data_IF_125853493971
#
_entry.id   IF_125853493971
#
_cell.length_a   1.000
_cell.length_b   1.000
_cell.length_c   1.000
_cell.angle_alpha   90.00
_cell.angle_beta   90.00
_cell.angle_gamma   90.00
#
_symmetry.space_group_name_H-M   'P 1'
#
loop_
_entity.id
_entity.type
_entity.pdbx_description
1 polymer ?
#
# COMPACT_ATOMS: atom_id res chain seq x y z
N UNK A 1 31.48 11.23 12.77
CA UNK A 1 31.49 11.39 11.32
C UNK A 1 31.76 12.54 10.83
N UNK A 2 32.87 12.70 9.77
CA UNK A 2 32.77 14.54 9.23
C UNK A 2 31.44 14.48 9.09
N UNK A 3 31.41 15.85 8.34
CA UNK A 3 30.40 16.01 7.12
C UNK A 3 30.65 15.64 5.99
N UNK A 4 31.63 15.42 5.67
CA UNK A 4 31.90 14.93 3.96
C UNK A 4 31.63 13.79 4.46
N UNK A 5 32.22 13.11 4.95
CA UNK A 5 32.06 11.36 5.44
C UNK A 5 30.18 11.39 5.15
N UNK A 6 29.76 11.76 5.96
CA UNK A 6 27.70 12.15 6.14
C UNK A 6 27.56 11.96 4.49
N UNK A 7 27.97 13.37 3.99
CA UNK A 7 27.16 13.83 2.70
C UNK A 7 27.56 12.26 1.48
N UNK A 8 28.99 11.75 2.03
CA UNK A 8 29.29 11.11 0.97
C UNK A 8 28.38 9.55 1.30
N UNK A 9 28.02 9.19 3.03
CA UNK A 9 27.32 7.97 3.20
C UNK A 9 25.63 8.46 2.40
N UNK A 10 25.46 9.84 2.80
CA UNK A 10 23.78 10.32 2.10
C UNK A 10 23.95 9.70 0.55
N UNK A 11 24.61 10.10 -0.24
CA UNK A 11 24.70 9.94 -1.81
C UNK A 11 24.57 8.12 -2.51
N UNK A 12 25.65 7.87 -1.64
CA UNK A 12 25.96 6.07 -1.94
C UNK A 12 24.17 5.51 -1.61
N UNK A 13 23.62 5.51 -0.44
CA UNK A 13 22.20 5.47 0.15
C UNK A 13 21.16 6.26 -0.56
N UNK A 14 21.33 6.98 -1.34
CA UNK A 14 20.34 7.86 -2.56
C UNK A 14 20.51 6.86 -3.59
N UNK A 15 21.68 6.32 -3.92
CA UNK A 15 21.72 5.55 -5.54
C UNK A 15 21.07 4.12 -4.86
N UNK A 16 21.90 3.77 -3.98
CA UNK A 16 20.88 2.54 -3.39
C UNK A 16 19.39 2.72 -3.18
N UNK A 17 18.86 3.58 -2.66
CA UNK A 17 17.61 3.44 -1.92
C UNK A 17 16.55 3.55 -3.70
N UNK A 18 17.61 4.39 -4.86
CA UNK A 18 16.50 4.72 -6.06
C UNK A 18 16.49 3.27 -6.64
N UNK A 19 17.78 2.35 -6.62
CA UNK A 19 18.08 1.42 -7.03
C UNK A 19 16.89 -0.04 -6.68
N UNK A 20 16.81 -0.06 -5.06
CA UNK A 20 16.16 -0.96 -4.60
C UNK A 20 14.14 -0.76 -4.99
N UNK A 21 14.10 0.76 -4.87
CA UNK A 21 12.64 1.56 -5.30
C UNK A 21 12.18 1.19 -6.48
N UNK A 22 13.23 1.65 -7.60
CA UNK A 22 13.31 0.53 -9.07
C UNK A 22 12.95 -1.06 -9.19
N UNK A 23 13.62 -1.97 -8.06
CA UNK A 23 13.89 -3.46 -7.74
C UNK A 23 12.06 -3.79 -7.75
N UNK A 24 11.61 -2.75 -6.44
CA UNK A 24 10.42 -3.10 -6.02
C UNK A 24 9.40 -2.95 -6.84
N UNK A 25 9.45 -1.87 -7.92
CA UNK A 25 8.69 -1.28 -8.92
C UNK A 25 8.30 -2.58 -10.17
N UNK A 26 9.74 -2.67 -10.16
CA UNK A 26 9.73 -4.35 -11.55
C UNK A 26 9.70 -5.36 -11.10
N UNK A 27 9.68 -5.89 -9.18
CA UNK A 27 9.17 -6.98 -8.82
C UNK A 27 7.33 -6.71 -8.92
N UNK A 28 6.76 -5.59 -8.30
CA UNK A 28 5.42 -5.59 -8.53
C UNK A 28 4.73 -5.85 -9.74
N UNK A 29 5.35 -4.98 -10.87
CA UNK A 29 4.86 -4.80 -12.23
C UNK A 29 4.84 -6.72 -12.73
N UNK A 30 6.00 -7.14 -12.15
CA UNK A 30 6.61 -8.86 -12.39
C UNK A 30 5.23 -9.80 -11.80
N UNK A 31 4.76 -9.23 -10.95
CA UNK A 31 3.21 -10.11 -9.83
C UNK A 31 2.14 -9.77 -10.74
N UNK A 32 2.29 -8.55 -11.57
CA UNK A 32 0.71 -8.08 -12.43
C UNK A 32 0.81 -9.00 -13.64
N UNK A 33 2.03 -9.12 -14.40
CA UNK A 33 2.30 -10.08 -15.29
C UNK A 33 1.69 -11.10 -14.96
N UNK A 34 2.40 -11.61 -13.77
CA UNK A 34 1.88 -13.45 -13.69
C UNK A 34 0.31 -13.38 -13.38
N UNK A 35 -0.52 -12.22 -12.80
CA UNK A 35 -1.90 -12.02 -12.20
C UNK A 35 -2.49 -11.82 -13.86
N UNK A 36 -2.21 -11.52 -14.89
CA UNK A 36 -2.51 -11.89 -16.10
C UNK A 36 -2.89 -12.84 -16.76
N UNK A 37 -2.27 -14.00 -15.97
CA UNK A 37 -2.55 -15.20 -16.78
C UNK A 37 -3.87 -15.99 -15.74
N UNK A 38 -4.20 -15.21 -15.13
CA UNK A 38 -5.18 -16.39 -14.03
C UNK A 38 -6.42 -15.22 -14.29
N UNK A 39 -6.12 -14.21 -14.76
CA UNK A 39 -7.20 -13.40 -15.54
C UNK A 39 -7.86 -13.44 -16.99
N UNK A 40 -6.81 -14.64 -17.83
CA UNK A 40 -7.25 -14.96 -18.86
C UNK A 40 -7.74 -15.88 -19.20
N UNK A 41 -7.64 -17.17 -17.97
CA UNK A 41 -8.24 -18.34 -18.12
C UNK A 41 -9.71 -18.67 -19.18
N UNK A 42 -10.02 -19.15 -19.97
CA UNK A 42 -10.92 -19.02 -20.76
C UNK A 42 -10.70 -18.35 -22.34
N UNK A 43 -10.13 -17.55 -22.76
CA UNK A 43 -9.99 -16.30 -22.97
C UNK A 43 -8.95 -16.54 -24.92
N UNK A 44 -9.48 -16.09 -25.85
CA UNK A 44 -8.84 -16.43 -26.99
C UNK A 44 -7.75 -16.32 -26.88
N UNK A 45 -7.19 -15.32 -26.16
CA UNK A 45 -5.99 -14.65 -26.07
C UNK A 45 -5.32 -15.40 -25.15
N UNK A 46 -5.50 -16.45 -24.65
CA UNK A 46 -4.54 -17.46 -23.49
C UNK A 46 -2.91 -17.34 -24.40
N UNK A 47 -2.33 -16.93 -25.39
CA UNK A 47 -0.94 -17.42 -25.66
C UNK A 47 -0.67 -16.10 -25.77
N UNK A 48 -1.09 -14.92 -26.08
CA UNK A 48 -0.53 -13.70 -25.11
C UNK A 48 -0.60 -13.22 -23.70
N UNK A 49 -1.64 -13.69 -22.76
CA UNK A 49 -1.87 -13.95 -21.09
C UNK A 49 -0.28 -14.35 -20.84
N UNK A 50 0.19 -15.68 -21.69
CA UNK A 50 1.41 -16.79 -21.44
C UNK A 50 2.81 -15.88 -21.38
N UNK A 51 2.60 -15.24 -22.86
CA UNK A 51 3.98 -14.49 -23.14
C UNK A 51 4.07 -13.24 -21.88
N UNK A 52 2.59 -12.22 -21.56
CA UNK A 52 3.00 -11.50 -20.61
C UNK A 52 3.30 -11.87 -19.03
N UNK A 53 2.63 -13.30 -18.82
CA UNK A 53 3.05 -13.64 -17.40
C UNK A 53 4.30 -14.51 -17.91
N UNK A 54 4.66 -15.04 -18.58
CA UNK A 54 6.13 -15.33 -18.65
C UNK A 54 7.18 -14.03 -18.04
N UNK A 55 7.13 -12.97 -19.13
CA UNK A 55 7.49 -11.75 -19.13
C UNK A 55 7.40 -10.96 -17.74
N UNK A 56 6.28 -11.27 -16.75
CA UNK A 56 5.96 -11.02 -15.81
C UNK A 56 7.07 -11.76 -14.43
N UNK A 57 7.44 -12.92 -14.79
CA UNK A 57 7.82 -14.15 -13.96
C UNK A 57 9.30 -13.70 -13.83
N UNK A 58 9.53 -13.43 -14.94
CA UNK A 58 11.08 -12.94 -15.51
C UNK A 58 11.38 -11.18 -14.28
N UNK A 59 10.22 -10.45 -14.64
CA UNK A 59 10.58 -8.88 -14.32
C UNK A 59 10.58 -9.05 -12.44
N UNK A 60 10.04 -10.05 -11.84
CA UNK A 60 9.36 -10.81 -10.59
C UNK A 60 10.82 -11.10 -10.16
N UNK A 61 11.43 -12.00 -10.70
CA UNK A 61 12.28 -13.09 -9.97
C UNK A 61 13.65 -11.82 -10.34
N UNK A 62 13.99 -10.76 -11.38
CA UNK A 62 15.25 -9.79 -11.32
C UNK A 62 14.93 -8.79 -10.46
N UNK A 63 13.28 -8.20 -10.00
CA UNK A 63 12.92 -7.44 -8.85
C UNK A 63 13.30 -7.56 -7.67
N UNK A 64 12.74 -9.12 -7.65
CA UNK A 64 13.63 -9.48 -6.10
C UNK A 64 15.08 -9.80 -5.66
N UNK A 65 15.39 -10.53 -6.93
CA UNK A 65 16.99 -10.73 -6.63
C UNK A 65 17.59 -8.87 -6.73
N UNK A 66 17.45 -7.85 -7.73
CA UNK A 66 17.68 -6.61 -7.04
C UNK A 66 17.36 -5.97 -5.80
N UNK A 67 16.41 -6.66 -5.71
CA UNK A 67 16.13 -5.65 -4.38
C UNK A 67 17.03 -6.56 -2.96
N UNK A 68 17.37 -8.11 -3.15
CA UNK A 68 18.10 -8.86 -2.39
C UNK A 68 19.24 -8.06 -2.41
N UNK A 69 19.81 -7.59 -3.33
CA UNK A 69 21.53 -6.99 -3.15
C UNK A 69 21.49 -5.53 -3.14
N UNK A 70 20.11 -4.94 -2.93
CA UNK A 70 19.80 -3.70 -2.58
C UNK A 70 19.34 -3.48 -1.37
N UNK A 71 19.44 -4.33 -0.26
CA UNK A 71 19.61 -4.29 1.19
C UNK A 71 20.11 -3.29 1.93
N UNK A 72 19.28 -2.51 3.01
CA UNK A 72 20.13 -1.62 3.53
C UNK A 72 21.52 -2.22 4.16
N UNK A 73 22.41 -1.81 4.01
CA UNK A 73 23.76 -1.64 4.35
C UNK A 73 24.37 -0.94 5.55
N UNK A 74 25.76 -1.65 6.13
CA UNK A 74 26.06 -0.63 7.03
C UNK A 74 25.81 0.74 7.47
N UNK A 75 26.07 1.65 6.52
CA UNK A 75 26.03 2.89 6.49
C UNK A 75 24.34 3.70 7.07
N UNK A 76 23.31 2.51 6.62
CA UNK A 76 22.00 3.10 6.90
C UNK A 76 22.19 2.49 8.51
N UNK A 77 22.36 1.88 9.03
CA UNK A 77 22.78 1.38 10.70
C UNK A 77 22.97 2.48 11.05
N UNK A 78 24.48 3.49 10.30
CA UNK A 78 25.29 4.19 11.35
C UNK A 78 24.70 5.43 11.44
N UNK A 79 24.08 6.06 10.12
CA UNK A 79 22.42 7.11 10.38
C UNK A 79 21.71 6.99 11.17
N UNK A 80 20.73 5.29 10.99
CA UNK A 80 19.52 5.31 12.21
C UNK A 80 20.49 5.30 13.66
N UNK A 81 21.85 4.99 14.02
CA UNK A 81 22.33 4.87 15.12
C UNK A 81 22.24 6.40 15.87
N UNK A 82 22.39 7.64 14.84
CA UNK A 82 22.48 9.07 14.80
C UNK A 82 21.09 9.40 14.68
N UNK A 83 20.11 9.34 14.20
CA UNK A 83 18.88 9.46 14.49
C UNK A 83 18.06 9.08 15.83
N UNK A 84 17.28 10.36 16.39
CA UNK A 84 16.70 10.29 17.60
C UNK A 84 15.45 8.84 17.57
N UNK A 85 15.55 8.01 19.24
CA UNK A 85 14.38 7.33 19.19
C UNK A 85 13.09 7.44 18.61
N UNK A 86 12.61 9.21 18.71
CA UNK A 86 10.85 9.43 17.94
C UNK A 86 11.55 9.30 16.75
N UNK A 87 12.63 9.79 15.94
CA UNK A 87 12.50 9.70 14.12
C UNK A 87 12.37 8.50 13.82
N UNK A 88 13.26 7.58 14.34
CA UNK A 88 13.28 6.36 14.13
C UNK A 88 11.89 5.76 13.97
N UNK A 89 10.96 6.05 14.98
CA UNK A 89 9.59 5.46 15.13
C UNK A 89 8.41 6.24 14.33
N UNK A 90 9.01 7.33 13.63
CA UNK A 90 7.85 7.89 13.00
C UNK A 90 8.36 7.39 11.34
N UNK A 91 9.40 7.45 11.09
CA UNK A 91 10.05 6.59 10.06
C UNK A 91 9.38 5.19 9.81
N UNK A 92 9.62 4.66 10.73
CA UNK A 92 8.92 3.52 10.49
C UNK A 92 7.39 3.07 10.19
N UNK A 93 6.48 4.39 11.06
CA UNK A 93 5.11 4.67 10.67
C UNK A 93 5.33 4.76 9.58
N UNK A 94 5.59 5.73 8.96
CA UNK A 94 5.58 6.08 7.75
C UNK A 94 5.58 4.96 6.51
N UNK A 95 6.43 4.39 6.59
CA UNK A 95 7.00 3.35 5.65
C UNK A 95 5.81 2.27 5.45
N UNK A 96 5.59 1.92 7.09
CA UNK A 96 4.09 0.89 7.07
C UNK A 96 3.10 1.43 6.60
N UNK A 97 2.68 2.53 6.96
CA UNK A 97 1.71 3.03 5.93
C UNK A 97 1.91 3.31 4.63
N UNK A 98 2.60 3.32 4.32
CA UNK A 98 3.03 3.32 2.75
C UNK A 98 2.51 1.89 1.76
N UNK A 99 3.58 0.97 2.95
CA UNK A 99 3.34 -0.19 2.74
C UNK A 99 2.05 -0.93 2.51
N UNK A 100 1.23 -0.33 3.42
CA UNK A 100 0.06 -0.80 3.75
C UNK A 100 -1.06 -0.04 2.56
N UNK A 101 -0.37 1.19 1.93
CA UNK A 101 -1.24 1.27 0.44
C UNK A 101 -1.07 0.68 -0.90
N UNK A 102 0.24 -0.14 -0.47
CA UNK A 102 0.31 -0.97 -1.62
C UNK A 102 -0.64 -2.09 -1.31
N UNK A 103 -0.63 -2.78 -0.21
CA UNK A 103 -1.56 -3.73 0.35
C UNK A 103 -3.02 -4.02 -0.55
N UNK A 104 -3.71 -2.52 -0.07
CA UNK A 104 -4.86 -2.26 -0.55
C UNK A 104 -5.05 -2.45 -2.30
N UNK A 105 -4.24 -2.31 -3.16
CA UNK A 105 -3.75 -2.32 -4.67
C UNK A 105 -3.69 -3.87 -4.87
N UNK A 106 -3.17 -4.83 -4.24
CA UNK A 106 -3.26 -6.35 -4.25
C UNK A 106 -4.71 -6.48 -3.64
N UNK A 107 -4.79 -6.42 -2.89
CA UNK A 107 -6.29 -6.79 -2.80
C UNK A 107 -7.47 -6.45 -3.70
N UNK A 108 -7.37 -5.01 -4.72
CA UNK A 108 -8.14 -4.61 -5.07
C UNK A 108 -7.90 -5.36 -6.77
N UNK A 109 -6.84 -5.82 -7.02
CA UNK A 109 -6.25 -6.99 -7.56
C UNK A 109 -7.45 -8.46 -7.96
N UNK A 110 -6.75 -8.95 -6.14
CA UNK A 110 -7.49 -10.14 -5.74
C UNK A 110 -9.11 -10.55 -6.29
N UNK A 111 -9.82 -8.73 -6.30
CA UNK A 111 -11.41 -8.67 -5.98
C UNK A 111 -11.69 -8.93 -7.29
N UNK A 112 -11.16 -8.38 -8.29
CA UNK A 112 -11.23 -8.25 -9.52
C UNK A 112 -11.21 -9.10 -10.07
N UNK A 113 -10.21 -10.61 -9.55
CA UNK A 113 -10.67 -11.93 -10.11
C UNK A 113 -11.39 -12.75 -9.36
N UNK A 114 -12.09 -11.79 -8.40
CA UNK A 114 -13.34 -12.88 -8.02
C UNK A 114 -14.66 -12.08 -8.70
N UNK A 115 -14.41 -11.14 -9.68
CA UNK A 115 -15.30 -10.20 -10.08
C UNK A 115 -16.63 -10.73 -11.00
N UNK A 116 -16.43 -12.18 -11.60
CA UNK A 116 -17.07 -12.83 -12.38
C UNK A 116 -17.62 -13.73 -11.41
N UNK A 117 -17.60 -14.01 -10.41
CA UNK A 117 -18.67 -14.77 -9.17
C UNK A 117 -19.68 -13.99 -8.52
N UNK A 118 -19.04 -12.33 -8.08
CA UNK A 118 -19.98 -11.64 -7.87
C UNK A 118 -21.03 -11.01 -8.63
N UNK A 119 -20.54 -11.45 -9.72
CA UNK A 119 -21.50 -10.66 -10.51
C UNK A 119 -22.83 -11.85 -10.94
N UNK A 120 -22.21 -12.70 -11.41
CA UNK A 120 -22.89 -14.21 -11.21
C UNK A 120 -23.82 -14.27 -10.09
N UNK A 121 -23.87 -13.53 -8.97
CA UNK A 121 -24.65 -14.00 -7.70
C UNK A 121 -23.96 -15.14 -6.78
N UNK A 122 -23.02 -15.68 -7.30
CA UNK A 122 -21.64 -16.53 -6.12
C UNK A 122 -21.42 -15.91 -5.30
N UNK A 123 -21.94 -15.05 -4.55
CA UNK A 123 -21.34 -14.06 -3.22
C UNK A 123 -20.32 -15.36 -2.51
N UNK A 124 -21.04 -16.46 -1.77
CA UNK A 124 -20.52 -17.48 -1.18
C UNK A 124 -18.81 -17.67 -1.45
N UNK A 125 -18.52 -17.95 -2.49
CA UNK A 125 -17.13 -18.54 -3.18
C UNK A 125 -16.33 -16.70 -3.43
N UNK A 126 -16.83 -16.04 -3.10
CA UNK A 126 -16.26 -14.96 -3.08
C UNK A 126 -15.90 -14.06 -1.49
N UNK A 127 -16.91 -14.42 -0.44
CA UNK A 127 -16.98 -14.36 1.01
C UNK A 127 -15.55 -13.79 1.51
N UNK A 128 -14.69 -14.65 1.44
CA UNK A 128 -13.49 -14.54 1.91
C UNK A 128 -12.21 -13.30 1.49
N UNK A 129 -12.34 -12.84 0.37
CA UNK A 129 -11.58 -11.70 -0.31
C UNK A 129 -12.75 -10.68 0.18
N UNK A 130 -13.78 -10.47 0.25
CA UNK A 130 -14.90 -9.74 0.91
C UNK A 130 -14.10 -9.55 1.81
N UNK A 131 -14.23 -10.08 2.92
CA UNK A 131 -14.31 -10.19 4.49
C UNK A 131 -12.29 -9.66 4.49
N UNK A 132 -11.81 -9.99 3.91
CA UNK A 132 -10.40 -9.24 3.72
C UNK A 132 -10.11 -8.56 3.42
N UNK A 133 -10.92 -7.93 2.57
CA UNK A 133 -10.95 -6.20 2.11
C UNK A 133 -11.43 -5.19 3.21
N UNK A 134 -12.31 -6.05 3.58
CA UNK A 134 -12.83 -5.22 5.08
C UNK A 134 -12.38 -5.50 6.03
N UNK A 135 -11.28 -6.35 6.72
CA UNK A 135 -10.27 -6.44 7.77
C UNK A 135 -8.91 -6.13 7.60
N UNK A 136 -8.89 -5.61 6.19
CA UNK A 136 -7.41 -4.70 5.51
C UNK A 136 -7.70 -3.90 6.06
N UNK A 137 -8.41 -3.19 5.18
CA UNK A 137 -9.52 -1.64 5.38
C UNK A 137 -9.18 -0.84 7.34
N UNK A 138 -10.27 -1.91 7.68
CA UNK A 138 -9.88 -1.71 9.25
C UNK A 138 -8.26 -1.64 10.13
N UNK A 139 -8.08 -2.43 9.61
CA UNK A 139 -6.25 -2.63 9.66
C UNK A 139 -5.43 -1.39 9.62
N UNK A 140 -5.55 -0.89 8.85
CA UNK A 140 -4.89 0.51 7.95
C UNK A 140 -5.98 1.61 8.92
N UNK A 141 -7.13 2.25 8.94
CA UNK A 141 -7.34 3.05 10.03
C UNK A 141 -7.52 3.19 11.20
N UNK A 142 -7.05 1.85 11.74
CA UNK A 142 -6.73 1.82 13.05
C UNK A 142 -5.26 2.19 12.70
N UNK A 143 -4.50 1.74 12.21
CA UNK A 143 -3.18 2.28 12.05
C UNK A 143 -2.54 3.48 11.96
N UNK A 144 -3.60 4.32 11.13
CA UNK A 144 -3.58 5.71 10.82
C UNK A 144 -3.86 6.10 12.02
N UNK A 145 -5.09 5.99 13.12
CA UNK A 145 -5.85 6.49 13.74
C UNK A 145 -4.79 6.19 15.03
N UNK A 146 -3.65 5.30 14.77
CA UNK A 146 -2.72 5.07 16.39
C UNK A 146 -3.83 4.17 17.09
N UNK A 147 -4.82 3.22 16.72
CA UNK A 147 -5.36 2.97 18.09
C UNK A 147 -4.70 1.71 17.88
N UNK A 148 -4.08 0.94 17.41
CA UNK A 148 -2.85 0.07 17.28
C UNK A 148 -1.82 -0.25 18.75
N UNK A 149 -2.44 -1.64 19.24
CA UNK A 149 -1.78 -1.62 20.41
C UNK A 149 -0.07 -1.18 20.66
N UNK A 150 0.79 -1.18 19.28
CA UNK A 150 1.90 -0.83 19.02
C UNK A 150 2.10 0.83 19.31
N UNK A 151 0.84 1.61 18.72
CA UNK A 151 1.00 2.64 18.66
C UNK A 151 0.89 3.48 20.13
N UNK A 152 -0.33 2.87 20.87
CA UNK A 152 -0.91 3.01 22.30
C UNK A 152 0.63 3.25 23.00
N UNK A 153 1.68 2.09 22.70
CA UNK A 153 3.15 2.39 23.86
C UNK A 153 4.10 3.22 23.65
N UNK A 154 3.66 3.83 22.21
CA UNK A 154 4.43 4.99 21.75
C UNK A 154 3.81 6.22 21.89
N UNK A 155 2.42 6.85 22.75
CA UNK A 155 1.72 7.48 22.46
C UNK A 155 2.26 8.42 22.96
N UNK A 156 3.23 9.25 23.84
CA UNK A 156 4.65 10.22 23.99
C UNK A 156 5.11 10.19 22.62
N UNK A 157 5.63 10.02 21.99
CA UNK A 157 6.42 10.57 20.54
C UNK A 157 5.40 10.87 19.34
N UNK A 158 3.76 10.22 19.30
CA UNK A 158 3.35 10.30 17.72
C UNK A 158 2.27 10.91 18.44
N UNK A 159 2.14 11.86 19.56
CA UNK A 159 0.56 12.48 20.00
C UNK A 159 1.06 14.11 19.93
N UNK A 160 2.09 14.66 18.76
CA UNK A 160 2.24 16.00 18.52
C UNK A 160 0.97 16.86 17.90
N UNK A 161 0.97 17.89 18.08
CA UNK A 161 -0.39 19.20 17.25
C UNK A 161 -0.33 18.73 16.01
N UNK A 162 1.34 18.50 15.53
CA UNK A 162 1.33 18.67 13.66
C UNK A 162 0.79 17.13 13.39
N UNK A 163 1.29 15.63 14.37
CA UNK A 163 0.71 14.31 13.62
C UNK A 163 -1.08 14.37 14.02
N UNK A 164 -1.37 14.92 15.15
CA UNK A 164 -3.02 15.32 15.23
C UNK A 164 -3.76 15.96 13.90
N UNK A 165 -3.17 17.09 13.47
CA UNK A 165 -3.52 17.67 12.47
C UNK A 165 -3.37 16.79 11.37
N UNK A 166 -2.53 16.40 10.14
CA UNK A 166 -2.33 15.10 9.91
C UNK A 166 -3.17 14.20 10.03
N UNK A 167 -3.47 13.38 10.90
CA UNK A 167 -3.99 12.48 11.19
C UNK A 167 -5.76 13.05 10.65
N UNK A 168 -6.08 14.02 11.08
CA UNK A 168 -7.54 14.29 11.11
C UNK A 168 -7.53 15.03 9.43
N UNK A 169 -7.01 15.50 8.76
CA UNK A 169 -6.66 15.89 7.39
C UNK A 169 -6.42 14.47 6.64
N UNK A 170 -5.96 13.37 7.05
CA UNK A 170 -5.88 12.18 6.29
C UNK A 170 -7.09 11.20 7.01
N UNK A 171 -7.94 11.19 7.71
CA UNK A 171 -9.19 10.97 8.06
C UNK A 171 -10.66 11.25 7.49
N UNK A 172 -10.16 13.13 7.24
CA UNK A 172 -11.40 13.59 6.52
C UNK A 172 -11.52 13.38 5.33
N UNK A 173 -10.23 13.23 4.60
CA UNK A 173 -9.98 12.39 3.30
C UNK A 173 -10.92 11.21 2.90
N UNK A 174 -10.38 10.37 3.52
CA UNK A 174 -11.24 8.93 4.03
C UNK A 174 -12.37 8.58 3.71
N UNK A 175 -12.56 10.17 4.95
CA UNK A 175 -14.34 9.83 4.84
C UNK A 175 -15.13 10.25 3.80
N UNK A 176 -14.47 11.17 3.46
CA UNK A 176 -15.58 11.89 1.87
C UNK A 176 -15.36 10.63 1.19
N UNK A 177 -14.16 10.03 0.95
CA UNK A 177 -14.28 8.95 0.07
C UNK A 177 -15.36 7.55 0.65
N UNK A 178 -15.50 7.37 1.90
CA UNK A 178 -15.84 6.34 2.23
C UNK A 178 -17.21 6.70 1.95
N UNK A 179 -17.42 7.52 2.15
CA UNK A 179 -19.15 8.43 2.07
C UNK A 179 -19.47 8.42 0.39
N UNK A 180 -18.89 8.83 -0.09
CA UNK A 180 -18.94 8.64 -1.66
C UNK A 180 -19.37 7.40 -2.20
N UNK A 181 -18.51 6.61 -1.96
CA UNK A 181 -18.27 4.87 -1.99
C UNK A 181 -19.51 4.42 -1.39
N UNK A 182 -20.19 4.65 -0.40
CA UNK A 182 -21.12 4.17 0.08
C UNK A 182 -22.36 4.84 -0.18
N UNK A 183 -22.87 6.18 -0.66
CA UNK A 183 -23.46 6.22 -1.99
C UNK A 183 -23.63 5.71 -2.81
N UNK A 184 -22.67 5.10 -3.29
CA UNK A 184 -22.58 4.65 -4.48
C UNK A 184 -23.45 2.90 -4.62
N UNK A 185 -22.42 2.70 -3.30
CA UNK A 185 -23.18 1.10 -3.17
C UNK A 185 -24.67 1.08 -3.04
N UNK A 186 -25.18 2.14 -2.24
CA UNK A 186 -26.32 2.15 -2.11
C UNK A 186 -27.29 2.71 -3.65
N UNK A 187 -26.94 3.20 -4.70
CA UNK A 187 -27.29 3.27 -5.85
C UNK A 187 -27.21 2.25 -6.24
N UNK A 188 -26.23 1.23 -6.22
CA UNK A 188 -26.16 0.07 -7.23
C UNK A 188 -26.96 -0.90 -6.00
N UNK A 189 -27.06 -1.03 -5.49
CA UNK A 189 -28.16 -1.75 -4.81
C UNK A 189 -29.52 -1.76 -5.29
N UNK A 190 -29.96 -0.23 -5.91
CA UNK A 190 -31.44 -0.58 -6.29
C UNK A 190 -31.12 -0.69 -7.91
N UNK A 191 -30.09 -0.46 -8.42
CA UNK A 191 -30.33 -0.85 -10.27
C UNK A 191 -29.87 -1.91 -10.31
N UNK A 192 -28.54 -1.72 -9.90
CA UNK A 192 -27.57 -3.75 -10.18
C UNK A 192 -27.34 -3.99 -9.03
N UNK A 193 -27.84 -5.00 -8.41
CA UNK A 193 -27.88 -5.53 -6.85
C UNK A 193 -26.36 -5.87 -7.02
N UNK A 194 -26.75 -7.39 -7.89
CA UNK A 194 -25.03 -7.92 -7.91
C UNK A 194 -23.74 -6.88 -8.03
N UNK A 195 -23.31 -5.90 -8.60
CA UNK A 195 -22.44 -5.19 -8.25
C UNK A 195 -22.18 -4.52 -6.85
N UNK A 196 -23.59 -4.27 -6.00
CA UNK A 196 -23.40 -4.08 -4.74
C UNK A 196 -22.00 -4.84 -3.99
N UNK A 197 -21.60 -6.00 -3.85
CA UNK A 197 -20.67 -6.09 -2.85
C UNK A 197 -19.31 -5.50 -3.82
N UNK A 198 -18.67 -5.32 -4.65
CA UNK A 198 -18.00 -4.98 -5.33
C UNK A 198 -17.74 -4.33 -4.83
N UNK A 199 -18.88 -2.66 -5.37
CA UNK A 199 -19.34 -1.47 -4.77
C UNK A 199 -18.55 -1.01 -3.17
N UNK A 200 -19.13 -2.30 -2.63
CA UNK A 200 -18.44 -1.96 -1.15
C UNK A 200 -17.19 -2.04 -0.68
N UNK A 201 -16.64 -3.04 -1.63
CA UNK A 201 -15.37 -3.77 -1.23
C UNK A 201 -14.53 -2.82 -1.79
N UNK A 202 -14.60 -2.54 -2.88
CA UNK A 202 -13.56 -1.16 -3.34
C UNK A 202 -13.79 0.31 -2.72
N UNK A 203 -14.90 0.57 -2.21
CA UNK A 203 -15.14 2.02 -1.10
C UNK A 203 -14.37 1.63 0.24
N UNK A 204 -14.70 0.38 0.20
CA UNK A 204 -13.62 -0.01 1.88
C UNK A 204 -12.11 0.33 1.73
N UNK A 205 -11.46 -0.08 0.15
CA UNK A 205 -10.15 -0.33 -0.11
C UNK A 205 -9.78 0.97 -0.18
N UNK A 206 -10.38 1.71 -1.26
CA UNK A 206 -10.30 2.81 -1.28
C UNK A 206 -10.08 4.70 -0.63
N UNK A 207 -10.94 3.73 0.30
CA UNK A 207 -10.74 4.88 1.75
C UNK A 207 -9.85 4.41 2.36
N UNK A 208 -9.58 3.46 2.89
CA UNK A 208 -8.54 3.03 3.42
C UNK A 208 -7.05 3.37 3.10
N UNK A 209 -6.47 3.56 1.64
CA UNK A 209 -5.94 3.50 0.72
C UNK A 209 -5.58 5.06 0.96
N UNK A 210 -6.83 5.88 0.59
CA UNK A 210 -6.48 6.98 0.54
C UNK A 210 -6.15 8.15 2.27
N UNK A 211 -6.47 7.38 3.49
CA UNK A 211 -6.12 7.31 4.24
C UNK A 211 -4.24 7.26 4.63
N UNK A 212 -4.19 6.27 3.92
CA UNK A 212 -3.08 5.85 4.56
C UNK A 212 -1.88 6.74 3.52
N UNK A 213 -2.24 6.42 2.28
CA UNK A 213 -1.63 7.39 1.47
C UNK A 213 -1.56 9.08 1.71
N UNK A 214 -2.41 9.34 2.01
CA UNK A 214 -2.66 10.70 2.18
C UNK A 214 -1.85 11.07 3.69
N UNK A 215 -1.98 10.42 4.46
CA UNK A 215 -0.99 10.40 6.06
C UNK A 215 0.10 10.61 5.63
N UNK A 216 0.98 9.55 4.45
CA UNK A 216 2.16 9.54 4.15
C UNK A 216 2.66 11.11 3.17
N UNK A 217 1.81 10.91 2.51
CA UNK A 217 2.60 12.10 1.65
C UNK A 217 2.46 13.56 2.64
N UNK A 218 1.64 13.93 3.87
CA UNK A 218 1.37 15.04 4.62
C UNK A 218 2.86 14.75 5.48
N UNK A 219 3.13 13.68 5.94
CA UNK A 219 4.55 13.37 6.82
C UNK A 219 5.52 13.83 6.16
N UNK A 220 5.50 13.21 5.16
CA UNK A 220 6.91 13.27 4.50
C UNK A 220 6.93 14.55 4.07
N UNK A 221 5.62 15.99 3.51
CA UNK A 221 6.03 17.25 3.74
C UNK A 221 6.40 17.69 4.90
N UNK A 222 5.63 17.40 5.78
CA UNK A 222 6.22 17.95 7.16
C UNK A 222 7.56 17.71 7.39
N UNK A 223 8.27 16.28 6.91
CA UNK A 223 9.33 16.17 7.53
C UNK A 223 10.67 16.74 6.97
N UNK A 224 9.99 17.69 5.59
CA UNK A 224 11.27 18.37 4.72
C UNK A 224 11.70 17.51 3.96
N UNK A 225 11.67 15.98 3.79
CA UNK A 225 12.12 15.34 2.24
C UNK A 225 11.52 15.68 1.29
N UNK A 226 10.92 16.83 0.53
CA UNK A 226 10.37 17.32 -0.09
C UNK A 226 11.24 17.95 -1.37
N UNK A 227 11.97 18.27 -0.97
CA UNK A 227 13.21 18.94 -1.65
C UNK A 227 14.57 18.07 -2.59
#
# INVERSE_FOLDING_TARGET
>A
MDEDEKQAALARERRRRRRHGFALVLFTLGMIGIASLAASEGSADAQWAMAVAAAGGVAMLVGAILAWFSKPGEDRRRLDAIMTYRDRVQRNRTIQLFTMSLVVLIEGIMIIGFSDHLLAGRVSEAIVPLLMAATVSWTIIMTVMAWDGGSRKMKKFLDDELSRHIRARATGLAFIVLMAGATLALAASVWAPNWTPLVLAFSLLTSAGAAALRFALLDREASGDGE
#
